data_IF_322685262034
#
_entry.id   IF_322685262034
#
_cell.length_a   1.000
_cell.length_b   1.000
_cell.length_c   1.000
_cell.angle_alpha   90.00
_cell.angle_beta   90.00
_cell.angle_gamma   90.00
#
_symmetry.space_group_name_H-M   'P 1'
#
loop_
_entity.id
_entity.type
_entity.pdbx_description
1 polymer ?
#
# COMPACT_ATOMS: atom_id res chain seq x y z
N UNK A 1 -14.10 41.99 4.79
CA UNK A 1 -13.72 41.04 3.90
C UNK A 1 -11.94 40.98 4.35
N UNK A 2 -12.17 39.86 5.29
CA UNK A 2 -10.91 39.24 5.45
C UNK A 2 -9.94 39.03 4.42
N UNK A 3 -9.20 39.58 4.00
CA UNK A 3 -7.99 38.71 2.75
C UNK A 3 -7.27 38.24 4.23
N UNK A 4 -7.35 36.47 3.32
CA UNK A 4 -6.31 35.63 4.07
C UNK A 4 -4.63 36.00 4.29
N UNK A 5 -4.06 35.87 4.91
CA UNK A 5 -2.64 35.59 5.11
C UNK A 5 -2.08 34.62 3.93
N UNK A 6 -1.68 35.20 2.99
CA UNK A 6 -0.68 34.23 1.97
C UNK A 6 0.24 33.66 2.80
N UNK A 7 0.01 32.75 2.98
CA UNK A 7 1.74 31.36 4.00
C UNK A 7 2.73 31.90 3.64
N UNK A 8 3.69 32.26 4.51
CA UNK A 8 5.13 32.52 4.43
C UNK A 8 6.04 31.71 3.97
N UNK A 9 5.64 29.98 3.75
CA UNK A 9 6.40 29.18 3.22
C UNK A 9 6.73 29.40 1.54
N UNK A 10 6.10 30.05 0.54
CA UNK A 10 5.79 30.47 -0.54
C UNK A 10 7.21 31.19 -0.87
N UNK A 11 7.87 31.76 0.51
CA UNK A 11 8.71 32.81 -0.37
C UNK A 11 10.42 32.01 -0.20
N UNK A 12 10.52 30.75 0.33
CA UNK A 12 11.32 30.25 0.33
C UNK A 12 11.57 28.86 -0.82
N UNK A 13 10.56 28.67 -1.81
CA UNK A 13 10.18 27.81 -2.76
C UNK A 13 10.16 28.76 -4.27
N UNK A 14 12.02 28.93 -4.47
CA UNK A 14 12.54 29.26 -5.99
C UNK A 14 12.13 27.66 -6.32
N UNK A 15 10.70 27.89 -8.09
CA UNK A 15 10.89 26.92 -8.94
C UNK A 15 11.74 27.19 -9.97
N UNK A 16 13.36 27.07 -10.10
CA UNK A 16 14.17 27.09 -10.83
C UNK A 16 13.80 25.90 -12.00
N UNK A 17 13.13 26.73 -12.90
CA UNK A 17 13.40 25.88 -13.99
C UNK A 17 14.51 25.55 -14.66
N UNK A 18 15.35 24.22 -15.05
CA UNK A 18 16.54 23.93 -15.72
C UNK A 18 16.73 24.57 -17.25
N UNK A 19 17.20 25.75 -17.89
CA UNK A 19 17.16 26.01 -19.04
C UNK A 19 18.32 24.95 -19.55
N UNK A 20 17.73 23.61 -20.23
CA UNK A 20 18.48 22.59 -20.70
C UNK A 20 17.80 22.85 -21.93
N UNK A 21 18.47 22.90 -22.83
CA UNK A 21 17.95 22.48 -24.11
C UNK A 21 18.75 21.27 -24.71
N UNK A 22 18.08 20.27 -25.09
CA UNK A 22 18.79 18.50 -25.30
C UNK A 22 19.45 18.94 -27.16
N UNK A 23 20.72 18.94 -26.91
CA UNK A 23 21.49 18.85 -27.78
C UNK A 23 21.49 17.48 -28.58
N UNK A 24 20.37 16.52 -28.54
CA UNK A 24 20.74 15.51 -29.59
C UNK A 24 20.01 15.37 -30.34
N UNK A 25 21.12 15.06 -31.41
CA UNK A 25 20.76 14.41 -32.63
C UNK A 25 19.58 13.75 -32.97
N UNK A 26 18.83 14.19 -33.84
CA UNK A 26 17.32 13.57 -34.00
C UNK A 26 17.76 12.27 -35.25
N UNK A 27 17.64 10.87 -35.06
CA UNK A 27 17.62 10.03 -36.09
C UNK A 27 16.59 8.99 -36.89
N UNK A 28 16.66 9.26 -38.05
CA UNK A 28 15.47 8.76 -38.56
C UNK A 28 15.39 7.48 -38.59
N UNK A 29 14.16 6.74 -38.57
CA UNK A 29 13.53 5.49 -38.81
C UNK A 29 13.08 5.14 -40.15
N UNK A 30 13.18 3.73 -40.36
CA UNK A 30 13.86 2.64 -40.00
C UNK A 30 15.55 2.82 -39.91
N UNK A 31 16.17 2.40 -38.63
CA UNK A 31 17.80 2.23 -38.62
C UNK A 31 18.28 1.17 -39.28
N UNK A 32 19.76 1.90 -39.60
CA UNK A 32 20.13 0.46 -40.72
C UNK A 32 21.55 0.35 -39.65
N UNK A 33 22.15 -1.24 -40.02
CA UNK A 33 23.41 -1.73 -39.06
C UNK A 33 24.61 -0.80 -39.39
N UNK A 34 24.39 -0.65 -40.30
CA UNK A 34 25.73 0.55 -40.64
C UNK A 34 25.57 1.92 -39.88
N UNK A 35 24.69 2.63 -39.75
CA UNK A 35 24.62 3.74 -39.00
C UNK A 35 24.78 3.61 -37.78
N UNK A 36 24.71 2.60 -37.01
CA UNK A 36 25.01 1.91 -35.33
C UNK A 36 26.32 1.72 -35.16
N UNK A 37 26.87 2.70 -34.31
CA UNK A 37 27.68 2.57 -33.72
C UNK A 37 28.05 1.58 -32.87
N UNK A 38 28.97 0.90 -32.96
CA UNK A 38 29.25 -0.43 -32.04
C UNK A 38 28.53 -1.76 -32.14
N UNK A 39 27.91 -1.67 -33.32
CA UNK A 39 26.13 -2.51 -33.80
C UNK A 39 27.11 -4.00 -33.66
N UNK A 40 28.57 -4.41 -33.93
CA UNK A 40 28.62 -5.47 -34.49
C UNK A 40 29.78 -5.95 -33.11
N UNK A 41 30.05 -5.18 -31.98
CA UNK A 41 30.82 -5.66 -31.10
C UNK A 41 29.11 -5.87 -30.43
N UNK A 42 28.35 -5.30 -30.13
CA UNK A 42 27.18 -5.17 -29.14
C UNK A 42 26.45 -6.48 -29.19
N UNK A 43 26.46 -6.63 -30.77
CA UNK A 43 25.55 -7.81 -30.88
C UNK A 43 26.23 -9.39 -30.52
N UNK A 44 27.68 -9.45 -30.53
CA UNK A 44 28.32 -10.12 -30.48
C UNK A 44 28.38 -10.30 -28.47
N UNK A 45 28.79 -10.17 -27.81
CA UNK A 45 28.14 -9.17 -26.38
C UNK A 45 26.41 -9.95 -26.21
N UNK A 46 25.62 -9.79 -26.67
CA UNK A 46 24.34 -9.73 -26.30
C UNK A 46 23.58 -10.29 -28.07
N UNK A 47 23.22 -11.44 -27.92
CA UNK A 47 23.04 -12.01 -29.77
C UNK A 47 21.69 -11.77 -29.42
N UNK A 48 21.09 -11.03 -30.67
CA UNK A 48 20.09 -10.53 -30.99
C UNK A 48 19.58 -11.00 -32.19
N UNK A 49 18.06 -12.16 -31.93
CA UNK A 49 17.20 -12.75 -32.87
C UNK A 49 16.66 -12.16 -33.69
N UNK A 50 16.47 -12.96 -34.91
CA UNK A 50 15.94 -11.79 -35.80
C UNK A 50 14.50 -11.39 -36.11
N UNK A 51 13.85 -11.29 -34.79
CA UNK A 51 12.36 -10.50 -34.69
C UNK A 51 13.28 -9.36 -33.85
N UNK A 52 13.91 -9.76 -32.61
CA UNK A 52 14.22 -8.12 -32.12
C UNK A 52 14.87 -7.45 -32.82
N UNK A 53 16.01 -7.97 -34.08
CA UNK A 53 16.57 -6.95 -35.02
C UNK A 53 15.24 -6.44 -35.41
N UNK A 54 14.03 -6.45 -36.07
CA UNK A 54 13.55 -6.12 -36.99
C UNK A 54 12.56 -4.94 -36.54
N UNK A 55 12.48 -5.60 -34.81
CA UNK A 55 11.83 -4.60 -33.81
C UNK A 55 13.02 -3.53 -33.55
N UNK A 56 14.68 -3.52 -33.88
CA UNK A 56 15.22 -2.43 -33.27
C UNK A 56 15.37 -1.82 -34.38
N UNK A 57 15.69 -2.14 -36.06
CA UNK A 57 14.76 -1.51 -37.31
C UNK A 57 14.31 -0.34 -36.76
N UNK A 58 12.44 -1.32 -36.64
CA UNK A 58 11.53 -0.25 -36.69
C UNK A 58 11.32 0.77 -35.91
N UNK A 59 11.70 0.35 -34.65
CA UNK A 59 11.44 1.23 -33.43
C UNK A 59 12.95 2.13 -33.05
N UNK A 60 13.74 1.81 -33.15
CA UNK A 60 14.93 2.62 -32.92
C UNK A 60 15.35 1.71 -31.45
N UNK A 61 14.35 0.95 -30.97
CA UNK A 61 15.07 0.48 -29.52
C UNK A 61 14.05 -1.13 -29.35
N UNK A 62 14.60 -1.98 -28.77
CA UNK A 62 13.78 -3.66 -28.35
C UNK A 62 14.20 -3.52 -27.33
N UNK A 63 12.97 -4.40 -26.20
CA UNK A 63 12.83 -5.47 -24.86
C UNK A 63 13.33 -6.84 -25.47
N UNK A 64 14.53 -6.62 -24.50
CA UNK A 64 15.14 -8.31 -24.22
C UNK A 64 14.78 -8.97 -23.53
N UNK A 65 13.91 -9.87 -23.35
CA UNK A 65 13.62 -10.68 -22.14
C UNK A 65 14.86 -11.24 -22.00
N UNK A 66 14.67 -11.25 -20.27
CA UNK A 66 15.72 -11.75 -19.05
C UNK A 66 16.60 -13.27 -19.59
N UNK A 67 15.88 -14.11 -20.13
CA UNK A 67 15.98 -15.27 -20.71
C UNK A 67 16.45 -15.85 -21.64
N UNK A 68 16.41 -15.07 -22.46
CA UNK A 68 17.49 -14.95 -22.91
C UNK A 68 19.10 -14.42 -23.17
N UNK A 69 19.19 -13.89 -21.96
CA UNK A 69 20.59 -13.28 -21.53
C UNK A 69 21.18 -14.30 -19.94
N UNK A 70 20.11 -14.79 -19.42
CA UNK A 70 20.59 -15.31 -18.83
C UNK A 70 21.51 -16.22 -18.35
N UNK A 71 21.92 -16.71 -19.23
CA UNK A 71 23.30 -17.86 -19.26
C UNK A 71 24.83 -16.37 -19.04
N UNK A 72 24.29 -15.08 -19.27
CA UNK A 72 25.69 -14.00 -19.67
C UNK A 72 25.28 -13.21 -18.54
N UNK A 73 24.05 -13.14 -18.18
CA UNK A 73 23.73 -11.59 -17.26
C UNK A 73 22.80 -12.18 -16.35
N UNK A 74 22.59 -11.81 -15.11
CA UNK A 74 21.89 -12.37 -13.73
C UNK A 74 20.80 -10.53 -13.50
N UNK A 75 19.69 -10.70 -14.07
CA UNK A 75 18.80 -9.21 -14.75
C UNK A 75 17.76 -9.49 -13.03
N UNK A 76 18.05 -10.46 -11.95
CA UNK A 76 17.45 -10.29 -10.97
C UNK A 76 17.15 -8.92 -9.88
N UNK A 77 18.84 -8.59 -9.72
CA UNK A 77 18.53 -7.37 -9.37
C UNK A 77 19.70 -6.47 -10.53
N UNK A 78 19.30 -5.10 -10.23
CA UNK A 78 19.48 -3.53 -10.59
C UNK A 78 21.18 -3.75 -10.82
N UNK A 79 21.25 -3.62 -9.39
CA UNK A 79 23.03 -3.84 -9.13
C UNK A 79 23.95 -4.75 -9.79
N UNK A 80 23.71 -6.23 -9.99
CA UNK A 80 24.53 -7.12 -10.36
C UNK A 80 24.51 -6.90 -12.04
N UNK A 81 23.25 -6.40 -12.54
CA UNK A 81 22.90 -6.72 -13.93
C UNK A 81 23.67 -5.16 -14.43
N UNK A 82 24.14 -4.67 -13.71
CA UNK A 82 25.04 -3.50 -14.05
C UNK A 82 26.22 -3.26 -13.69
N UNK A 83 26.75 -4.10 -12.91
CA UNK A 83 28.10 -4.72 -12.37
C UNK A 83 28.46 -5.64 -14.06
N UNK A 84 27.52 -6.78 -14.07
CA UNK A 84 27.84 -7.90 -14.88
C UNK A 84 28.12 -6.99 -16.57
N UNK A 85 27.22 -5.91 -17.18
CA UNK A 85 27.30 -5.30 -18.04
C UNK A 85 28.61 -4.55 -18.20
N UNK A 86 28.77 -3.71 -16.99
CA UNK A 86 30.43 -3.07 -17.27
C UNK A 86 31.46 -4.36 -17.04
N UNK A 87 31.26 -5.51 -16.62
CA UNK A 87 32.28 -6.79 -16.63
C UNK A 87 32.43 -6.88 -18.09
N UNK A 88 31.52 -7.30 -18.97
CA UNK A 88 31.11 -7.50 -20.54
C UNK A 88 31.64 -6.65 -21.08
N UNK A 89 32.03 -5.00 -20.62
CA UNK A 89 32.07 -4.19 -21.72
C UNK A 89 30.69 -3.57 -22.55
N UNK A 90 29.99 -4.11 -21.76
CA UNK A 90 28.77 -3.32 -22.82
C UNK A 90 28.24 -2.15 -22.30
N UNK A 91 28.33 -0.91 -23.24
CA UNK A 91 27.94 0.18 -22.82
C UNK A 91 26.43 0.45 -22.04
N UNK A 92 26.23 1.25 -21.12
CA UNK A 92 25.00 1.24 -19.79
C UNK A 92 24.70 2.42 -20.16
N UNK A 93 23.58 2.93 -20.63
CA UNK A 93 23.20 4.37 -20.69
C UNK A 93 22.38 4.29 -18.95
N UNK A 94 22.47 5.42 -18.60
CA UNK A 94 21.82 5.59 -16.73
C UNK A 94 21.03 6.75 -17.59
N UNK A 95 19.83 6.65 -16.86
CA UNK A 95 18.93 7.81 -16.85
C UNK A 95 18.45 7.91 -15.01
N UNK A 96 18.04 9.16 -15.15
CA UNK A 96 17.30 9.60 -13.48
C UNK A 96 16.21 8.55 -13.15
N UNK A 97 15.50 7.95 -13.54
CA UNK A 97 14.90 6.70 -13.40
C UNK A 97 15.94 5.60 -12.06
N UNK A 98 17.41 5.48 -13.01
CA UNK A 98 17.68 4.76 -11.55
C UNK A 98 17.95 5.11 -10.65
N UNK A 99 18.09 6.39 -10.29
CA UNK A 99 18.36 7.36 -9.34
C UNK A 99 16.93 6.97 -8.08
N UNK A 100 15.95 7.64 -9.18
CA UNK A 100 14.62 7.58 -8.80
C UNK A 100 13.68 6.25 -7.68
N UNK A 101 14.58 5.26 -8.61
CA UNK A 101 14.12 3.86 -8.44
C UNK A 101 14.65 3.26 -6.99
N UNK A 102 15.87 4.18 -6.45
CA UNK A 102 16.84 3.34 -4.96
C UNK A 102 15.91 4.36 -4.44
N UNK A 103 15.73 5.97 -4.78
CA UNK A 103 14.44 6.19 -3.73
C UNK A 103 13.42 5.58 -3.54
N UNK A 104 12.68 5.05 -4.59
CA UNK A 104 11.32 4.26 -4.36
C UNK A 104 11.72 3.19 -3.60
N UNK A 105 12.57 2.36 -3.35
CA UNK A 105 13.64 0.84 -2.56
C UNK A 105 13.35 1.84 -0.82
N UNK A 106 14.73 2.69 -1.03
CA UNK A 106 14.83 4.10 0.39
C UNK A 106 13.32 4.07 0.91
N UNK A 107 12.73 4.06 0.23
CA UNK A 107 11.36 5.02 1.09
C UNK A 107 10.17 3.91 1.63
N UNK A 108 10.09 2.96 0.58
CA UNK A 108 9.31 1.76 1.01
C UNK A 108 9.87 1.00 2.06
N UNK A 109 11.05 0.69 2.52
CA UNK A 109 11.94 0.04 3.47
C UNK A 109 11.67 1.07 4.36
N UNK A 110 12.10 1.97 4.92
CA UNK A 110 12.05 3.03 5.59
C UNK A 110 10.38 3.17 6.24
N UNK A 111 9.07 3.04 5.27
CA UNK A 111 7.74 3.32 5.82
C UNK A 111 7.71 1.94 6.33
N UNK A 112 7.91 0.66 5.56
CA UNK A 112 8.16 -0.47 6.30
C UNK A 112 8.47 -0.36 8.04
N UNK A 113 9.24 -0.23 7.74
CA UNK A 113 10.08 -0.36 8.95
C UNK A 113 9.40 0.71 10.13
N UNK A 114 8.91 1.66 9.84
CA UNK A 114 8.00 2.69 10.55
C UNK A 114 7.16 1.63 11.36
N UNK A 115 6.23 1.29 10.61
CA UNK A 115 5.23 0.55 10.46
C UNK A 115 5.16 -0.73 11.38
N UNK A 116 6.23 -1.55 11.02
CA UNK A 116 6.49 -2.56 11.69
C UNK A 116 7.10 -2.41 13.24
N UNK A 117 8.41 -1.65 13.40
CA UNK A 117 8.87 -1.28 14.70
C UNK A 117 8.30 -0.61 15.51
N UNK A 118 7.59 0.24 15.10
CA UNK A 118 7.04 1.50 15.40
C UNK A 118 5.90 2.04 15.77
N UNK A 119 4.89 2.13 14.81
CA UNK A 119 3.40 2.50 14.33
C UNK A 119 2.58 1.23 14.76
N UNK A 120 3.13 -0.23 14.95
CA UNK A 120 1.74 -1.22 15.17
C UNK A 120 1.55 -1.35 16.39
N UNK A 121 2.68 -0.70 17.36
CA UNK A 121 2.55 -0.94 18.86
C UNK A 121 2.24 0.46 19.70
N UNK A 122 1.94 1.46 18.77
CA UNK A 122 1.33 3.16 19.21
C UNK A 122 -0.03 2.73 18.86
N UNK A 123 0.00 2.20 17.63
CA UNK A 123 -1.44 1.82 16.93
C UNK A 123 -2.28 1.24 18.09
N UNK A 124 -1.50 0.47 18.39
CA UNK A 124 -2.28 -0.88 19.55
C UNK A 124 -2.79 -0.12 20.75
N UNK A 125 -1.86 0.70 21.42
CA UNK A 125 -2.10 1.22 22.72
C UNK A 125 -2.93 2.44 22.54
N UNK A 126 -3.15 3.26 21.08
CA UNK A 126 -4.12 4.17 21.17
C UNK A 126 -5.50 3.55 21.11
N UNK A 127 -5.46 2.38 20.27
CA UNK A 127 -7.08 1.89 20.27
C UNK A 127 -7.78 1.23 21.73
N UNK A 128 -6.81 0.65 22.48
CA UNK A 128 -6.65 -0.08 23.83
C UNK A 128 -7.17 0.90 24.14
N UNK A 129 -6.50 2.36 24.30
CA UNK A 129 -6.80 3.66 25.40
C UNK A 129 -8.45 3.76 24.84
N UNK A 130 -8.60 4.31 23.30
CA UNK A 130 -9.99 4.56 23.01
C UNK A 130 -10.66 3.57 23.21
N UNK A 131 -10.60 2.04 23.16
CA UNK A 131 -11.89 0.98 23.38
C UNK A 131 -12.32 1.25 25.03
N UNK A 132 -11.24 1.73 25.99
CA UNK A 132 -11.16 2.18 27.37
C UNK A 132 -12.12 2.87 27.29
N UNK A 133 -12.11 4.15 26.81
CA UNK A 133 -12.54 5.42 27.22
C UNK A 133 -14.39 5.04 26.48
N UNK A 134 -14.58 4.56 25.40
CA UNK A 134 -15.54 3.78 24.90
C UNK A 134 -16.82 3.56 25.97
N UNK A 135 -15.98 2.21 26.27
CA UNK A 135 -16.49 1.82 27.55
C UNK A 135 -16.87 2.39 28.77
N UNK A 136 -16.18 3.32 29.03
CA UNK A 136 -16.73 4.40 30.26
C UNK A 136 -17.91 5.28 29.78
N UNK A 137 -17.87 5.94 28.42
CA UNK A 137 -18.77 6.42 27.70
C UNK A 137 -20.44 5.49 27.81
N UNK A 138 -20.51 4.38 27.35
CA UNK A 138 -21.15 3.28 27.26
C UNK A 138 -21.88 3.11 28.52
N UNK A 139 -20.82 2.96 29.74
CA UNK A 139 -21.27 2.26 31.39
C UNK A 139 -22.05 3.57 31.89
N UNK A 140 -21.30 4.86 31.53
CA UNK A 140 -22.25 6.24 31.55
C UNK A 140 -23.41 6.43 31.49
N UNK A 141 -23.48 6.58 30.37
CA UNK A 141 -24.94 6.36 29.46
C UNK A 141 -26.07 5.42 29.84
N UNK A 142 -25.35 3.80 30.01
CA UNK A 142 -26.47 3.05 30.54
C UNK A 142 -26.43 3.26 31.76
N UNK A 143 -26.17 3.96 32.82
CA UNK A 143 -26.69 4.12 34.11
C UNK A 143 -27.31 5.30 34.34
N UNK A 144 -27.48 6.60 33.51
CA UNK A 144 -28.04 7.60 33.66
C UNK A 144 -29.27 7.09 32.30
N UNK A 145 -30.14 6.87 33.76
CA UNK A 145 -31.69 6.68 32.86
C UNK A 145 -32.59 7.23 32.55
N UNK A 146 -31.81 8.92 31.94
CA UNK A 146 -31.97 10.29 31.10
C UNK A 146 -31.40 10.09 29.53
N UNK A 147 -30.32 9.59 29.62
CA UNK A 147 -29.76 9.30 28.14
C UNK A 147 -30.93 8.86 27.18
N UNK A 148 -31.12 9.37 26.40
CA UNK A 148 -31.61 9.18 24.37
C UNK A 148 -31.02 7.56 24.24
N UNK A 149 -31.69 6.56 24.42
CA UNK A 149 -31.16 5.02 23.88
C UNK A 149 -30.37 5.63 22.73
N UNK A 150 -30.34 6.21 21.70
CA UNK A 150 -29.68 6.58 20.28
C UNK A 150 -28.31 7.26 20.92
N UNK A 151 -27.76 7.65 22.44
CA UNK A 151 -26.71 8.03 22.60
C UNK A 151 -26.02 6.61 23.00
N UNK A 152 -26.52 5.69 23.94
CA UNK A 152 -26.43 4.16 24.13
C UNK A 152 -26.01 3.55 23.48
N UNK A 153 -26.60 3.43 22.43
CA UNK A 153 -26.24 2.98 20.57
C UNK A 153 -25.05 3.38 20.30
N UNK A 154 -25.20 4.68 19.86
CA UNK A 154 -23.93 5.18 19.43
C UNK A 154 -22.55 5.26 20.45
N UNK A 155 -22.41 5.03 21.41
CA UNK A 155 -21.58 4.47 22.55
C UNK A 155 -21.05 3.75 22.68
N UNK A 156 -22.08 1.94 22.35
CA UNK A 156 -21.52 0.87 22.19
C UNK A 156 -21.23 0.68 20.69
N UNK A 157 -21.79 1.29 19.64
CA UNK A 157 -21.07 1.62 18.14
C UNK A 157 -19.45 2.01 18.34
N UNK A 158 -19.18 2.34 19.06
CA UNK A 158 -17.61 3.11 19.26
C UNK A 158 -16.90 1.97 20.48
N UNK A 159 -17.49 0.96 20.98
CA UNK A 159 -16.57 0.20 21.59
C UNK A 159 -16.74 -1.21 20.34
N UNK A 160 -17.95 -1.30 19.30
CA UNK A 160 -17.28 -2.30 18.68
C UNK A 160 -16.03 -1.63 17.19
N UNK A 161 -16.89 -0.82 17.27
CA UNK A 161 -15.59 -0.12 16.13
C UNK A 161 -13.56 -0.37 16.65
N UNK A 162 -13.58 0.30 17.75
CA UNK A 162 -11.98 0.06 18.37
C UNK A 162 -11.74 -1.74 18.69
N UNK A 163 -12.96 -2.26 19.09
CA UNK A 163 -12.57 -3.80 19.30
C UNK A 163 -13.05 -4.34 17.88
N UNK A 164 -13.11 -4.19 16.61
CA UNK A 164 -12.62 -4.73 15.56
C UNK A 164 -11.20 -4.62 15.29
N UNK A 165 -11.08 -2.81 15.44
CA UNK A 165 -9.65 -2.45 14.69
C UNK A 165 -8.41 -3.48 15.99
N UNK A 166 -8.92 -3.84 17.67
CA UNK A 166 -7.69 -4.45 18.15
C UNK A 166 -8.21 -5.93 17.61
N UNK A 167 -9.21 -6.18 17.46
CA UNK A 167 -9.34 -7.61 16.69
C UNK A 167 -8.09 -8.23 15.85
N UNK A 168 -8.00 -7.48 14.70
CA UNK A 168 -6.91 -7.45 13.42
C UNK A 168 -6.18 -7.08 13.95
N UNK A 169 -5.29 -6.37 15.03
CA UNK A 169 -3.88 -6.33 15.74
C UNK A 169 -3.65 -7.73 15.93
N UNK A 170 -4.81 -8.17 16.50
CA UNK A 170 -4.29 -9.74 17.92
C UNK A 170 -3.59 -10.08 17.12
N UNK A 171 -2.72 -11.32 17.51
CA UNK A 171 -1.82 -11.84 17.08
C UNK A 171 -2.40 -13.74 17.09
N UNK A 172 -3.69 -13.64 16.13
CA UNK A 172 -4.20 -14.67 16.14
C UNK A 172 -4.05 -14.98 14.67
N UNK A 173 -4.04 -16.31 14.14
CA UNK A 173 -3.74 -17.09 13.43
C UNK A 173 -4.81 -16.14 11.62
N UNK A 174 -4.37 -16.34 10.93
CA UNK A 174 -4.90 -15.46 10.37
C UNK A 174 -5.78 -16.52 9.31
N UNK A 175 -6.82 -16.78 9.07
CA UNK A 175 -7.32 -18.10 8.65
C UNK A 175 -7.46 -18.02 6.80
N UNK A 176 -7.18 -17.19 6.27
CA UNK A 176 -6.63 -16.91 4.90
C UNK A 176 -5.68 -17.01 4.45
N UNK A 177 -4.84 -17.36 5.09
CA UNK A 177 -3.74 -17.01 4.47
C UNK A 177 -2.83 -18.18 3.67
N UNK A 178 -2.63 -17.81 2.00
CA UNK A 178 -2.15 -18.78 0.70
C UNK A 178 -0.74 -18.83 0.80
N UNK A 179 0.08 -19.59 1.91
CA UNK A 179 1.43 -19.90 1.51
C UNK A 179 2.80 -18.95 1.83
N UNK A 180 3.48 -19.75 3.03
CA UNK A 180 4.98 -19.49 2.68
C UNK A 180 5.94 -18.72 3.38
N UNK A 181 5.85 -18.92 4.68
CA UNK A 181 7.34 -18.81 5.58
C UNK A 181 6.81 -18.73 6.88
N UNK A 182 6.17 -20.16 7.57
CA UNK A 182 6.20 -20.22 8.81
C UNK A 182 7.25 -20.48 9.86
N UNK A 183 7.86 -19.07 10.07
CA UNK A 183 8.45 -19.32 11.41
C UNK A 183 7.53 -19.17 11.80
N UNK A 184 7.04 -20.23 13.08
CA UNK A 184 5.73 -20.13 13.94
C UNK A 184 6.03 -19.20 14.65
N UNK A 185 4.46 -18.46 14.73
CA UNK A 185 3.98 -17.63 15.46
C UNK A 185 3.57 -18.51 16.89
N UNK A 186 4.47 -17.74 17.92
CA UNK A 186 3.64 -18.06 19.28
C UNK A 186 2.87 -17.24 19.56
N UNK A 187 2.15 -17.09 19.40
CA UNK A 187 1.34 -15.88 19.83
C UNK A 187 2.18 -15.47 21.42
N UNK A 188 2.60 -13.89 21.01
CA UNK A 188 3.02 -13.20 22.29
C UNK A 188 1.83 -12.76 23.43
N UNK A 189 1.44 -12.73 24.82
CA UNK A 189 0.80 -12.83 25.36
C UNK A 189 0.29 -10.92 25.57
N UNK A 190 1.30 -9.85 24.59
CA UNK A 190 1.74 -8.88 24.75
C UNK A 190 0.65 -7.90 23.82
N UNK A 191 -0.12 -8.93 22.68
CA UNK A 191 -1.23 -7.93 22.03
C UNK A 191 -2.36 -8.81 22.04
N UNK A 192 -3.01 -8.91 23.60
CA UNK A 192 -4.65 -9.84 23.92
C UNK A 192 -5.49 -8.74 24.30
N UNK A 193 -6.64 -8.75 23.99
CA UNK A 193 -7.52 -8.06 24.58
C UNK A 193 -8.94 -8.81 24.98
N UNK A 194 -10.19 -8.65 25.58
CA UNK A 194 -11.22 -9.64 25.68
C UNK A 194 -12.50 -8.43 24.80
N UNK A 195 -12.66 -9.04 23.90
CA UNK A 195 -13.95 -8.24 23.50
C UNK A 195 -15.60 -8.66 24.59
N UNK A 196 -16.14 -7.30 24.92
CA UNK A 196 -16.99 -7.62 25.49
C UNK A 196 -18.30 -8.06 24.72
N UNK A 197 -19.66 -8.94 25.85
CA UNK A 197 -20.62 -10.05 25.81
C UNK A 197 -21.32 -8.89 24.32
N UNK A 198 -21.66 -7.96 25.22
CA UNK A 198 -22.61 -7.01 24.37
C UNK A 198 -22.22 -5.94 22.74
N UNK A 199 -20.91 -6.52 22.53
CA UNK A 199 -20.25 -6.32 20.97
C UNK A 199 -20.26 -7.49 20.29
N UNK A 200 -19.79 -8.76 20.86
CA UNK A 200 -19.08 -10.16 20.22
C UNK A 200 -19.87 -10.06 19.04
N UNK A 201 -21.23 -10.17 19.16
CA UNK A 201 -21.79 -10.66 17.95
C UNK A 201 -21.84 -10.09 16.44
N UNK A 202 -21.50 -8.33 16.81
CA UNK A 202 -20.88 -7.53 15.92
C UNK A 202 -19.46 -7.78 15.46
N UNK A 203 -18.69 -7.90 16.41
CA UNK A 203 -17.39 -7.65 16.16
C UNK A 203 -16.92 -9.35 15.28
N UNK A 204 -17.53 -10.28 15.80
CA UNK A 204 -17.35 -11.29 14.83
C UNK A 204 -17.76 -11.03 13.54
N UNK A 205 -18.92 -10.72 13.53
CA UNK A 205 -19.15 -10.28 11.95
C UNK A 205 -18.60 -9.82 10.99
N UNK A 206 -18.27 -8.77 11.75
CA UNK A 206 -17.06 -7.64 10.93
C UNK A 206 -15.77 -8.32 10.50
N UNK A 207 -15.40 -9.22 11.66
CA UNK A 207 -14.15 -9.80 11.08
C UNK A 207 -14.55 -11.12 9.93
N UNK A 208 -15.46 -11.07 9.84
CA UNK A 208 -15.85 -12.51 9.08
C UNK A 208 -16.39 -11.79 7.37
N UNK A 209 -16.64 -10.78 7.40
CA UNK A 209 -16.48 -9.56 6.14
C UNK A 209 -15.31 -9.43 6.01
N UNK A 210 -14.41 -8.82 6.72
CA UNK A 210 -13.17 -8.21 6.40
C UNK A 210 -12.40 -10.07 5.87
N UNK A 211 -12.49 -11.25 6.40
CA UNK A 211 -11.80 -12.40 5.86
C UNK A 211 -12.45 -12.24 4.34
N UNK A 212 -13.55 -12.36 4.84
CA UNK A 212 -14.48 -12.69 3.46
C UNK A 212 -14.36 -12.01 2.07
N UNK A 213 -13.71 -11.11 2.20
CA UNK A 213 -13.44 -9.81 0.87
C UNK A 213 -14.30 -9.61 0.17
N UNK A 214 -15.70 -9.99 0.64
CA UNK A 214 -17.04 -9.15 -0.54
C UNK A 214 -17.65 -7.69 0.30
N UNK A 215 -18.30 -7.48 -0.51
CA UNK A 215 -19.00 -6.24 0.15
C UNK A 215 -20.25 -6.84 0.65
N UNK A 216 -20.65 -6.13 1.86
CA UNK A 216 -21.71 -6.82 3.05
C UNK A 216 -22.12 -5.14 3.68
N UNK A 217 -23.32 -5.35 4.72
CA UNK A 217 -23.82 -4.56 5.12
C UNK A 217 -22.99 -4.70 6.72
N UNK A 218 -22.38 -3.41 7.01
CA UNK A 218 -21.45 -3.79 8.00
C UNK A 218 -23.02 -3.76 9.07
N UNK A 219 -22.97 -4.71 10.24
CA UNK A 219 -23.67 -5.15 11.36
C UNK A 219 -23.41 -3.79 12.52
N UNK A 220 -22.35 -2.76 12.52
CA UNK A 220 -21.66 -1.47 13.06
C UNK A 220 -22.46 0.04 12.66
N UNK A 221 -22.54 0.04 11.38
CA UNK A 221 -22.56 1.24 10.62
C UNK A 221 -23.57 1.02 9.67
N UNK A 222 -24.16 0.10 9.28
CA UNK A 222 -25.52 -0.08 8.47
C UNK A 222 -25.42 0.49 7.17
N UNK A 223 -24.30 0.53 6.85
CA UNK A 223 -24.36 0.64 5.67
C UNK A 223 -23.59 -0.10 4.57
N UNK A 224 -23.49 -0.59 3.43
CA UNK A 224 -22.83 -1.47 2.49
C UNK A 224 -21.19 -1.08 2.60
N UNK A 225 -20.10 -1.68 3.17
CA UNK A 225 -18.60 -1.61 2.76
C UNK A 225 -18.31 -2.80 1.56
N UNK A 226 -16.97 -1.84 1.35
CA UNK A 226 -16.34 -3.06 -0.01
C UNK A 226 -15.26 -3.57 0.74
N UNK A 227 -15.39 -4.85 1.78
CA UNK A 227 -14.58 -5.51 2.27
C UNK A 227 -13.34 -6.59 1.24
N UNK A 228 -13.42 -6.22 0.53
CA UNK A 228 -12.10 -6.35 -0.97
C UNK A 228 -10.95 -5.79 -0.71
N UNK A 229 -10.99 -4.72 -0.06
CA UNK A 229 -10.35 -3.28 -0.07
C UNK A 229 -9.58 -4.14 1.14
N UNK A 230 -9.33 -4.84 2.21
CA UNK A 230 -8.57 -5.21 3.48
C UNK A 230 -7.59 -5.98 2.87
N UNK A 231 -7.80 -7.06 1.59
CA UNK A 231 -6.46 -7.59 1.49
C UNK A 231 -5.06 -6.66 1.27
N UNK A 232 -4.29 -7.72 2.03
CA UNK A 232 -3.22 -6.92 2.08
C UNK A 232 -2.03 -6.77 1.00
N UNK A 233 -1.65 -5.35 0.28
CA UNK A 233 -0.61 -5.93 -0.84
C UNK A 233 0.51 -5.33 -0.75
N UNK A 234 1.19 -5.30 -1.96
CA UNK A 234 2.82 -4.59 -1.66
C UNK A 234 3.52 -5.57 -0.59
N UNK A 235 4.39 -4.26 -0.13
CA UNK A 235 5.51 -4.40 0.73
C UNK A 235 4.52 -5.14 2.41
N UNK A 236 3.00 -4.71 2.45
CA UNK A 236 2.35 -5.73 3.72
C UNK A 236 2.09 -6.74 3.67
N UNK A 237 2.45 -7.40 2.80
CA UNK A 237 2.38 -9.22 2.39
C UNK A 237 3.87 -9.84 2.93
N UNK A 238 4.76 -9.12 3.69
CA UNK A 238 6.28 -9.43 3.73
C UNK A 238 6.17 -9.95 5.20
N UNK A 239 5.49 -9.58 6.34
CA UNK A 239 5.01 -10.23 7.62
C UNK A 239 3.28 -10.12 8.35
N UNK A 240 3.22 -11.29 8.70
CA UNK A 240 2.15 -11.07 9.58
C UNK A 240 1.65 -10.04 10.60
N UNK A 241 2.63 -9.07 10.89
CA UNK A 241 2.79 -8.16 11.55
C UNK A 241 1.82 -6.74 10.58
N UNK A 242 2.64 -6.67 8.97
CA UNK A 242 2.52 -6.16 8.67
C UNK A 242 1.09 -6.25 8.04
N UNK A 243 0.61 -7.47 7.73
CA UNK A 243 -0.71 -7.76 7.29
C UNK A 243 -1.77 -7.06 8.01
N UNK A 244 -1.75 -7.68 9.39
CA UNK A 244 -2.42 -6.95 10.58
C UNK A 244 -2.83 -5.53 10.80
N UNK A 245 -1.63 -4.82 10.77
CA UNK A 245 -1.07 -3.20 10.72
C UNK A 245 -2.21 -3.00 9.39
N UNK A 246 -2.26 -3.34 8.39
CA UNK A 246 -2.58 -2.95 6.98
C UNK A 246 -4.68 -3.05 7.17
N UNK A 247 -4.50 -4.16 7.85
CA UNK A 247 -6.29 -4.76 7.87
C UNK A 247 -6.79 -3.53 9.09
N UNK A 248 -5.82 -3.64 10.03
CA UNK A 248 -6.55 -2.34 10.88
C UNK A 248 -6.45 -1.01 10.58
N UNK A 249 -5.53 -0.29 9.78
CA UNK A 249 -5.42 0.80 9.03
C UNK A 249 -6.47 0.53 8.11
N UNK A 250 -6.66 0.14 7.71
CA UNK A 250 -7.86 -0.12 6.47
C UNK A 250 -8.90 0.08 6.93
N UNK A 251 -9.62 -0.69 7.94
CA UNK A 251 -10.28 -0.21 8.97
C UNK A 251 -10.63 1.27 9.09
N UNK A 252 -9.61 1.70 10.19
CA UNK A 252 -9.66 3.31 10.42
C UNK A 252 -9.20 4.52 9.44
N UNK A 253 -9.12 3.74 7.88
CA UNK A 253 -8.99 4.49 6.89
C UNK A 253 -10.19 4.76 6.17
N UNK A 254 -11.24 3.39 5.93
CA UNK A 254 -12.23 3.87 5.25
C UNK A 254 -13.70 3.76 6.21
N UNK A 255 -13.62 3.51 7.53
CA UNK A 255 -14.85 3.44 7.85
C UNK A 255 -15.16 4.91 8.43
N UNK A 256 -16.32 5.15 8.12
CA UNK A 256 -16.88 6.77 8.34
C UNK A 256 -17.74 7.03 8.99
N UNK A 257 -18.12 7.28 9.96
CA UNK A 257 -19.02 7.86 11.33
C UNK A 257 -19.88 9.12 9.87
N UNK A 258 -20.94 8.46 9.56
CA UNK A 258 -22.09 9.08 8.87
C UNK A 258 -22.68 9.93 9.64
N UNK A 259 -22.86 11.34 9.87
CA UNK A 259 -23.73 12.16 10.39
C UNK A 259 -25.31 12.39 10.12
N UNK A 260 -25.59 12.02 8.40
CA UNK A 260 -27.10 12.39 8.20
C UNK A 260 -27.48 10.47 7.72
N UNK A 261 -28.50 10.04 8.42
CA UNK A 261 -29.18 9.02 7.70
C UNK A 261 -29.14 9.23 6.22
N UNK A 262 -29.23 10.28 5.27
CA UNK A 262 -29.95 10.10 3.75
C UNK A 262 -28.45 9.72 2.63
N UNK A 263 -27.35 9.72 3.53
CA UNK A 263 -25.59 9.29 3.43
C UNK A 263 -25.72 7.85 3.53
N UNK A 264 -26.47 6.70 3.74
CA UNK A 264 -26.56 5.80 4.05
C UNK A 264 -26.87 4.87 2.86
N UNK A 265 -27.79 5.84 1.88
CA UNK A 265 -28.22 5.42 0.58
C UNK A 265 -28.16 6.12 -0.66
N UNK A 266 -27.40 6.80 -0.50
CA UNK A 266 -26.92 7.51 -1.71
C UNK A 266 -26.04 6.76 -2.85
N UNK A 267 -27.43 6.30 -3.78
CA UNK A 267 -27.20 5.86 -4.95
C UNK A 267 -26.92 7.05 -5.65
N UNK A 268 -25.52 6.60 -6.63
CA UNK A 268 -24.57 7.77 -7.40
C UNK A 268 -25.45 8.25 -8.25
N UNK A 269 -25.60 9.48 -7.97
CA UNK A 269 -26.51 10.42 -9.04
C UNK A 269 -26.06 10.54 -10.26
N UNK A 270 -24.61 10.27 -10.35
CA UNK A 270 -24.18 10.37 -11.78
C UNK A 270 -24.16 8.75 -12.98
N UNK A 271 -25.35 8.05 -12.30
CA UNK A 271 -25.84 6.96 -13.59
C UNK A 271 -26.76 7.31 -13.99
N UNK A 272 -27.27 8.37 -14.35
CA UNK A 272 -28.26 8.89 -15.94
C UNK A 272 -27.77 9.52 -16.83
#
# INVERSE_FOLDING_TARGET
>A
MNTASQSSFYRYYSKEQPQVEADIPAYSLPLKASKIANYDDFTQKIPLINESRNLLYKNGFVVIENEVTKNRFNAEQVNTTYRDLKVADVPIFITSDSLLHLYHIQFDETLKRAEEEEFYDELWKLDKALLKASMEDYNEAKENNSSPDEVMEAARRNVAYFAVALSLLEEKADPNRIIAKSTGVTGSEEYSFEVREYVQEDVETELDFIYGQRAETSPIFKYTEDYSQYVPRGHYTSSEKLERFFRAMMWHGRICMLLHSDMITAEDPEKE
#
